data_IF_405202047957
#
_entry.id   IF_405202047957
#
_cell.length_a   1.000
_cell.length_b   1.000
_cell.length_c   1.000
_cell.angle_alpha   90.00
_cell.angle_beta   90.00
_cell.angle_gamma   90.00
#
_symmetry.space_group_name_H-M   'P 1'
#
loop_
_entity.id
_entity.type
_entity.pdbx_description
1 polymer ?
#
# COMPACT_ATOMS: atom_id res chain seq x y z
N UNK A 1 -18.94 11.05 -8.85
CA UNK A 1 -19.95 12.61 -8.52
C UNK A 1 -20.37 12.50 -7.06
N UNK A 2 -21.09 11.27 -6.94
CA UNK A 2 -22.14 11.30 -5.98
C UNK A 2 -21.15 11.94 -4.57
N UNK A 3 -19.93 11.42 -4.29
CA UNK A 3 -19.16 11.08 -3.18
C UNK A 3 -19.14 12.50 -3.11
N UNK A 4 -18.70 13.09 -4.06
CA UNK A 4 -17.68 14.66 -4.00
C UNK A 4 -19.06 15.57 -3.46
N UNK A 5 -20.15 15.50 -3.77
CA UNK A 5 -21.57 16.15 -3.53
C UNK A 5 -21.91 15.92 -2.00
N UNK A 6 -21.90 14.52 -1.48
CA UNK A 6 -21.82 14.33 -0.14
C UNK A 6 -20.43 14.89 0.64
N UNK A 7 -19.34 15.19 0.20
CA UNK A 7 -18.10 15.94 0.57
C UNK A 7 -18.27 16.98 0.90
N UNK A 8 -19.08 17.72 -0.21
CA UNK A 8 -19.28 19.23 -0.24
C UNK A 8 -20.15 19.71 0.75
N UNK A 9 -21.49 18.83 0.72
CA UNK A 9 -22.56 18.80 1.45
C UNK A 9 -22.20 18.69 3.21
N UNK A 10 -21.39 17.59 3.48
CA UNK A 10 -20.80 17.67 4.78
C UNK A 10 -19.86 18.93 5.20
N UNK A 11 -18.64 19.57 4.27
CA UNK A 11 -18.19 20.50 4.61
C UNK A 11 -19.20 21.34 5.16
N UNK A 12 -19.99 21.83 4.06
CA UNK A 12 -20.75 22.93 4.50
C UNK A 12 -21.64 23.06 5.69
N UNK A 13 -22.05 21.76 6.33
CA UNK A 13 -22.71 21.66 7.76
C UNK A 13 -21.59 21.54 8.55
N UNK A 14 -20.13 21.44 8.54
CA UNK A 14 -19.16 21.61 9.43
C UNK A 14 -19.04 22.98 9.60
N UNK A 15 -18.74 23.41 8.62
CA UNK A 15 -18.91 24.80 8.44
C UNK A 15 -20.14 25.76 9.28
N UNK A 16 -21.07 25.11 9.28
CA UNK A 16 -22.56 25.48 9.92
C UNK A 16 -22.62 26.21 11.28
N UNK A 17 -21.96 23.97 11.65
CA UNK A 17 -21.88 23.83 13.24
C UNK A 17 -20.67 24.67 13.91
N UNK A 18 -19.70 24.69 12.89
CA UNK A 18 -18.22 25.84 13.80
C UNK A 18 -19.19 27.17 14.28
N UNK A 19 -20.01 27.60 13.27
CA UNK A 19 -20.59 28.90 13.77
C UNK A 19 -21.68 28.83 14.80
N UNK A 20 -22.35 27.90 14.48
CA UNK A 20 -23.31 27.55 15.67
C UNK A 20 -23.24 27.23 17.16
N UNK A 21 -22.31 26.54 17.21
CA UNK A 21 -21.62 25.20 18.23
C UNK A 21 -20.26 25.43 18.48
N UNK A 22 -19.60 26.30 18.36
CA UNK A 22 -17.63 25.91 18.13
C UNK A 22 -17.21 25.22 19.51
N UNK A 23 -17.64 24.74 20.64
CA UNK A 23 -17.29 23.44 21.68
C UNK A 23 -17.71 22.38 21.13
N UNK A 24 -18.17 22.12 20.60
CA UNK A 24 -19.07 20.78 19.59
C UNK A 24 -18.18 20.28 18.52
N UNK A 25 -18.11 21.86 17.52
CA UNK A 25 -17.58 21.61 16.13
C UNK A 25 -16.51 20.53 16.14
N UNK A 26 -15.08 20.28 16.96
CA UNK A 26 -14.23 20.13 16.94
C UNK A 26 -14.12 17.89 17.38
N UNK A 27 -14.98 17.94 18.13
CA UNK A 27 -15.95 16.52 18.24
C UNK A 27 -16.62 15.99 17.00
N UNK A 28 -17.63 17.10 16.33
CA UNK A 28 -18.22 16.83 15.59
C UNK A 28 -17.44 16.65 14.07
N UNK A 29 -16.10 17.61 13.53
CA UNK A 29 -15.55 17.02 12.70
C UNK A 29 -14.62 15.78 12.76
N UNK A 30 -13.94 15.42 13.80
CA UNK A 30 -13.28 14.04 14.09
C UNK A 30 -14.34 13.01 13.87
N UNK A 31 -15.41 13.26 14.58
CA UNK A 31 -16.65 12.02 13.86
C UNK A 31 -16.98 11.90 12.27
N UNK A 32 -17.09 12.67 11.80
CA UNK A 32 -17.31 13.08 10.43
C UNK A 32 -16.00 12.79 9.68
N UNK A 33 -15.15 13.16 10.19
CA UNK A 33 -13.52 13.02 9.06
C UNK A 33 -13.42 11.46 9.11
N UNK A 34 -13.74 10.40 10.07
CA UNK A 34 -13.68 9.10 10.30
C UNK A 34 -14.60 8.33 9.53
N UNK A 35 -16.10 8.88 9.62
CA UNK A 35 -17.35 8.50 8.62
C UNK A 35 -16.74 8.27 7.28
N UNK A 36 -16.07 9.85 6.68
CA UNK A 36 -15.62 10.33 5.41
C UNK A 36 -14.23 9.04 4.83
N UNK A 37 -13.42 8.88 5.76
CA UNK A 37 -12.55 7.96 6.06
C UNK A 37 -12.64 6.85 5.64
N UNK A 38 -13.69 5.93 6.33
CA UNK A 38 -14.28 4.86 6.43
C UNK A 38 -14.75 4.56 5.33
N UNK A 39 -15.77 5.69 4.51
CA UNK A 39 -16.21 5.91 3.42
C UNK A 39 -15.71 5.36 1.73
N UNK A 40 -14.67 6.25 2.00
CA UNK A 40 -13.81 6.24 1.13
C UNK A 40 -12.66 4.77 0.93
N UNK A 41 -12.18 4.34 2.05
CA UNK A 41 -11.63 3.08 2.42
C UNK A 41 -12.57 2.35 1.79
N UNK A 42 -13.85 1.76 2.14
CA UNK A 42 -15.05 1.33 1.67
C UNK A 42 -14.84 1.06 0.17
N UNK A 43 -15.57 2.15 -0.46
CA UNK A 43 -16.21 2.12 -1.64
C UNK A 43 -15.20 2.37 -2.49
N UNK A 44 -13.97 3.05 -2.40
CA UNK A 44 -12.69 3.76 -3.39
C UNK A 44 -11.71 2.68 -3.10
N UNK A 45 -11.15 2.34 -2.03
CA UNK A 45 -9.66 1.98 -2.03
C UNK A 45 -9.90 0.62 -1.83
N UNK A 46 -10.55 -0.16 -1.29
CA UNK A 46 -10.31 -1.29 -0.69
C UNK A 46 -10.75 -2.28 -2.29
N UNK A 47 -12.10 -1.56 -2.86
CA UNK A 47 -12.64 -2.38 -4.05
C UNK A 47 -11.85 -2.43 -5.54
N UNK A 48 -10.67 -1.30 -5.50
CA UNK A 48 -9.39 -0.98 -6.05
C UNK A 48 -8.86 -1.83 -6.04
N UNK A 49 -8.43 -1.84 -4.74
CA UNK A 49 -7.65 -3.40 -4.31
C UNK A 49 -7.57 -4.28 -4.37
N UNK A 50 -8.89 -4.62 -4.27
CA UNK A 50 -9.75 -6.11 -4.99
C UNK A 50 -9.01 -6.29 -6.66
N UNK A 51 -9.55 -5.30 -7.18
CA UNK A 51 -9.56 -5.24 -8.85
C UNK A 51 -7.88 -5.13 -9.40
N UNK A 52 -6.89 -4.97 -8.22
CA UNK A 52 -5.48 -5.08 -8.81
C UNK A 52 -5.02 -6.17 -8.05
N UNK A 53 -5.69 -6.24 -7.33
CA UNK A 53 -5.35 -7.73 -6.64
C UNK A 53 -5.43 -8.50 -7.99
N UNK A 54 -6.62 -8.91 -8.32
CA UNK A 54 -7.09 -9.81 -9.53
C UNK A 54 -6.48 -10.03 -10.70
N UNK A 55 -5.94 -8.77 -11.13
CA UNK A 55 -5.12 -8.92 -12.36
C UNK A 55 -3.93 -9.15 -12.06
N UNK A 56 -3.50 -8.74 -10.92
CA UNK A 56 -2.04 -8.82 -10.38
C UNK A 56 -2.11 -10.69 -10.27
N UNK A 57 -2.88 -10.98 -9.31
CA UNK A 57 -2.73 -12.72 -9.28
C UNK A 57 -3.26 -13.54 -10.72
N UNK A 58 -3.75 -13.14 -12.09
CA UNK A 58 -4.03 -13.55 -13.35
C UNK A 58 -2.98 -13.63 -14.02
N UNK A 59 -1.34 -12.74 -14.01
CA UNK A 59 -0.54 -12.88 -14.59
C UNK A 59 0.38 -13.50 -14.07
N UNK A 60 1.45 -14.55 -14.77
CA UNK A 60 2.32 -15.36 -14.13
C UNK A 60 3.87 -13.95 -13.89
N UNK A 61 4.31 -14.04 -12.21
CA UNK A 61 5.28 -13.48 -12.21
C UNK A 61 4.79 -11.92 -11.60
N UNK A 62 3.65 -11.55 -12.04
CA UNK A 62 3.20 -10.07 -11.63
C UNK A 62 3.11 -10.39 -10.10
N UNK A 63 2.44 -11.21 -9.21
CA UNK A 63 2.22 -11.17 -7.78
C UNK A 63 4.27 -10.90 -6.78
N UNK A 64 4.69 -11.42 -7.67
CA UNK A 64 6.28 -11.35 -6.86
C UNK A 64 6.95 -10.23 -7.44
N UNK A 65 6.15 -9.45 -8.31
CA UNK A 65 6.91 -7.97 -8.83
C UNK A 65 6.20 -7.29 -8.13
N UNK A 66 4.69 -7.19 -7.76
CA UNK A 66 3.79 -6.12 -6.90
C UNK A 66 4.82 -6.22 -5.47
N UNK A 67 4.81 -7.74 -5.01
CA UNK A 67 5.21 -8.16 -3.33
C UNK A 67 6.83 -7.12 -3.46
N UNK A 68 7.81 -7.39 -4.44
CA UNK A 68 8.74 -7.00 -4.63
C UNK A 68 9.03 -5.29 -4.53
N UNK A 69 7.98 -4.65 -5.42
CA UNK A 69 7.92 -3.18 -5.51
C UNK A 69 7.37 -2.59 -4.12
N UNK A 70 6.21 -2.95 -3.54
CA UNK A 70 6.13 -2.80 -1.80
C UNK A 70 7.05 -2.75 -1.01
N UNK A 71 7.25 -4.21 -0.61
CA UNK A 71 8.49 -4.07 0.17
C UNK A 71 9.73 -3.43 -0.31
N UNK A 72 10.48 -2.89 -1.66
CA UNK A 72 10.69 -2.04 -1.54
C UNK A 72 10.72 -0.49 -0.94
N UNK A 73 9.68 -0.11 -1.19
CA UNK A 73 8.44 0.98 -0.87
C UNK A 73 8.97 1.13 0.27
N UNK A 74 8.31 0.35 1.62
CA UNK A 74 8.16 -0.15 2.64
C UNK A 74 9.60 0.12 3.08
N UNK A 75 10.79 -0.23 2.37
CA UNK A 75 12.23 -0.04 2.26
C UNK A 75 12.75 1.43 2.83
N UNK A 76 12.13 2.19 1.67
CA UNK A 76 12.33 3.47 1.20
C UNK A 76 11.86 4.26 2.41
N UNK A 77 10.31 4.02 2.67
CA UNK A 77 10.07 4.75 4.14
C UNK A 77 10.37 4.68 5.40
N UNK A 78 10.82 3.88 6.01
CA UNK A 78 11.62 3.31 7.09
C UNK A 78 12.92 3.97 7.09
N UNK A 79 13.67 4.13 5.78
CA UNK A 79 15.06 4.66 5.61
C UNK A 79 14.74 6.18 5.80
N UNK A 80 13.87 6.66 5.27
CA UNK A 80 13.80 8.18 5.25
C UNK A 80 13.14 8.72 6.64
N UNK A 81 12.34 7.78 7.38
CA UNK A 81 12.30 7.89 9.25
C UNK A 81 13.39 7.78 9.30
N UNK A 82 14.39 7.06 9.44
CA UNK A 82 15.73 7.09 10.19
C UNK A 82 16.49 7.99 9.69
N UNK A 83 16.45 8.75 8.23
CA UNK A 83 16.73 9.75 8.01
C UNK A 83 16.52 11.14 8.37
N UNK A 84 15.53 11.20 8.65
CA UNK A 84 14.65 12.36 9.04
C UNK A 84 15.33 12.64 10.79
N UNK A 85 15.24 11.67 11.56
CA UNK A 85 15.99 10.98 12.88
C UNK A 85 17.44 11.41 13.02
N UNK A 86 18.22 11.46 12.05
CA UNK A 86 19.63 11.52 12.61
C UNK A 86 20.11 10.36 12.00
N UNK A 87 19.58 9.27 11.84
CA UNK A 87 20.33 8.32 11.66
C UNK A 87 20.17 7.09 11.07
N UNK A 88 21.09 8.01 9.64
CA UNK A 88 21.33 7.53 8.06
C UNK A 88 21.63 6.43 8.06
N UNK A 89 22.54 6.34 9.07
CA UNK A 89 23.35 4.77 8.95
C UNK A 89 22.53 3.34 9.36
N UNK A 90 21.36 3.78 9.93
CA UNK A 90 20.46 2.67 10.07
C UNK A 90 19.35 2.40 9.19
N UNK A 91 19.54 3.89 8.79
CA UNK A 91 18.43 3.71 7.06
C UNK A 91 19.11 3.17 6.14
N UNK A 92 20.60 3.44 5.98
CA UNK A 92 21.10 2.48 5.15
C UNK A 92 21.43 0.76 5.31
N UNK A 93 21.30 0.78 6.69
CA UNK A 93 21.19 -0.82 7.48
C UNK A 93 19.96 -1.34 6.90
N UNK A 94 18.57 -0.52 6.41
CA UNK A 94 17.56 -1.16 6.70
C UNK A 94 17.49 -1.64 5.01
N UNK A 95 17.59 -0.91 3.96
CA UNK A 95 17.71 -0.85 2.80
C UNK A 95 18.67 -1.94 2.27
N UNK A 96 19.88 -2.17 2.98
CA UNK A 96 20.85 -3.18 2.59
C UNK A 96 20.03 -4.05 2.97
N UNK A 97 19.56 -4.40 4.11
CA UNK A 97 18.64 -5.84 4.69
C UNK A 97 17.26 -5.69 3.46
N UNK A 98 16.73 -4.80 3.10
CA UNK A 98 15.32 -5.02 2.05
C UNK A 98 16.47 -5.82 0.46
N UNK A 99 17.26 -5.18 0.70
CA UNK A 99 17.88 -5.67 -0.92
C UNK A 99 18.40 -7.34 -0.44
N UNK A 100 19.23 -7.38 0.40
CA UNK A 100 19.34 -8.97 1.04
C UNK A 100 17.78 -9.92 0.35
N UNK A 101 17.04 -9.62 0.87
CA UNK A 101 15.66 -9.74 1.43
C UNK A 101 14.54 -10.42 -0.25
N UNK A 102 15.18 -9.30 -0.79
CA UNK A 102 14.64 -9.16 -2.32
C UNK A 102 15.56 -10.27 -3.27
N UNK A 103 16.98 -9.93 -3.08
CA UNK A 103 17.65 -11.12 -4.11
C UNK A 103 18.10 -12.21 -3.64
N UNK A 104 17.55 -12.95 -2.05
CA UNK A 104 17.47 -14.33 -2.07
C UNK A 104 15.86 -14.56 -2.36
N UNK A 105 14.96 -14.02 -2.12
CA UNK A 105 13.39 -14.06 -3.02
C UNK A 105 13.55 -14.30 -4.20
N UNK A 106 14.21 -13.51 -5.24
CA UNK A 106 14.25 -13.80 -6.77
C UNK A 106 15.44 -15.15 -7.16
N UNK A 107 16.64 -15.24 -6.13
CA UNK A 107 17.30 -16.56 -6.21
C UNK A 107 16.21 -17.38 -6.09
N UNK A 108 15.32 -17.65 -5.07
CA UNK A 108 14.34 -19.08 -5.06
C UNK A 108 13.42 -18.37 -6.16
N UNK A 109 12.86 -18.04 -6.11
CA UNK A 109 11.89 -17.79 -7.41
C UNK A 109 12.41 -18.38 -8.68
N UNK A 110 14.11 -18.07 -9.12
CA UNK A 110 14.44 -18.51 -10.31
C UNK A 110 15.13 -19.85 -11.06
N UNK A 111 15.28 -20.40 -9.18
CA UNK A 111 15.45 -22.02 -8.91
C UNK A 111 14.63 -22.66 -9.17
N UNK A 112 13.46 -22.28 -8.87
CA UNK A 112 12.25 -23.08 -9.16
C UNK A 112 11.52 -22.62 -11.13
N UNK A 113 12.18 -21.92 -11.30
CA UNK A 113 11.91 -21.84 -13.03
C UNK A 113 13.22 -22.82 -13.57
N UNK A 114 14.37 -22.76 -13.21
CA UNK A 114 15.01 -23.89 -13.72
C UNK A 114 15.20 -25.12 -13.56
N UNK A 115 14.37 -25.44 -12.41
CA UNK A 115 14.03 -26.94 -11.93
C UNK A 115 12.97 -27.50 -13.12
N UNK A 116 12.18 -26.56 -12.85
CA UNK A 116 10.55 -26.97 -14.05
C UNK A 116 11.19 -27.27 -15.49
N UNK A 117 12.36 -26.13 -15.94
CA UNK A 117 13.06 -26.10 -16.98
C UNK A 117 13.71 -27.89 -17.37
N UNK A 118 14.22 -28.07 -16.54
CA UNK A 118 15.47 -29.30 -16.29
C UNK A 118 13.80 -30.52 -16.37
N UNK A 119 12.58 -30.25 -15.80
CA UNK A 119 12.13 -31.54 -15.74
C UNK A 119 11.18 -31.96 -17.43
N UNK A 120 11.24 -30.86 -17.76
CA UNK A 120 10.62 -30.61 -19.26
C UNK A 120 12.18 -31.34 -20.43
N UNK A 121 13.23 -31.06 -20.17
CA UNK A 121 14.55 -31.53 -20.85
C UNK A 121 13.97 -33.17 -20.81
N UNK A 122 14.41 -33.42 -19.13
CA UNK A 122 14.23 -34.61 -18.71
C UNK A 122 13.04 -35.58 -19.44
N UNK A 123 12.13 -35.13 -19.94
CA UNK A 123 10.91 -35.26 -20.65
C UNK A 123 11.09 -35.69 -21.90
N UNK A 124 11.73 -35.15 -22.59
CA UNK A 124 11.74 -35.07 -23.92
C UNK A 124 12.96 -36.06 -24.56
N UNK A 125 13.90 -36.02 -23.46
CA UNK A 125 14.68 -37.51 -24.31
C UNK A 125 14.28 -38.92 -23.81
#
# INVERSE_FOLDING_TARGET
MTILIYAVILLLIIILIKETVPKLHSLIAIIFFFIILHFLLSKSVLPLIGQILSYVNSVPYVPQLVYSALFYQLGIFFKMLFDEQEHETMGEFVMFSVRIVLLSYWVGEFAKVLSGFSSILDKLQ
#
